data_IF_785234579679
#
_entry.id   IF_785234579679
#
_cell.length_a   1.000
_cell.length_b   1.000
_cell.length_c   1.000
_cell.angle_alpha   90.00
_cell.angle_beta   90.00
_cell.angle_gamma   90.00
#
_symmetry.space_group_name_H-M   'P 1'
#
loop_
_entity.id
_entity.type
_entity.pdbx_description
1 polymer ?
#
# COMPACT_ATOMS: atom_id res chain seq x y z
N UNK A 1 4.03 13.79 7.73
CA UNK A 1 4.40 13.14 6.25
C UNK A 1 3.28 11.97 5.76
N UNK A 2 3.81 11.12 6.67
CA UNK A 2 2.66 9.90 7.47
C UNK A 2 1.01 10.20 7.17
N UNK A 3 0.30 10.77 7.67
CA UNK A 3 -0.81 10.97 7.07
C UNK A 3 -1.17 11.40 6.04
N UNK A 4 -0.87 12.99 5.23
CA UNK A 4 -0.49 13.07 3.95
C UNK A 4 -0.20 11.45 2.93
N UNK A 5 0.48 10.86 3.02
CA UNK A 5 0.84 9.02 2.46
C UNK A 5 -0.36 8.47 2.42
N UNK A 6 -1.10 8.16 3.72
CA UNK A 6 -2.14 7.43 4.11
C UNK A 6 -3.47 8.38 4.01
N UNK A 7 -3.45 9.43 3.81
CA UNK A 7 -4.82 9.90 3.20
C UNK A 7 -4.82 9.20 1.44
N UNK A 8 -3.79 9.34 0.93
CA UNK A 8 -3.91 8.89 -0.73
C UNK A 8 -3.09 7.46 -0.95
N UNK A 9 -2.84 6.76 0.05
CA UNK A 9 -2.98 5.75 -0.05
C UNK A 9 -4.22 5.14 0.16
N UNK A 10 -4.73 5.30 1.47
CA UNK A 10 -6.35 4.90 1.33
C UNK A 10 -7.01 5.12 0.26
N UNK A 11 -7.29 6.14 -0.78
CA UNK A 11 -8.32 6.55 -1.66
C UNK A 11 -7.46 5.78 -2.93
N UNK A 12 -6.04 5.41 -2.99
CA UNK A 12 -5.79 4.35 -4.06
C UNK A 12 -6.13 3.23 -3.72
N UNK A 13 -5.81 2.60 -2.89
CA UNK A 13 -6.99 1.34 -2.38
C UNK A 13 -8.29 1.20 -2.09
N UNK A 14 -9.45 2.18 -2.40
CA UNK A 14 -10.51 2.08 -2.81
C UNK A 14 -10.76 1.96 -3.95
N UNK A 15 -9.88 3.14 -4.98
CA UNK A 15 -10.35 3.31 -6.32
C UNK A 15 -9.70 1.92 -7.18
N UNK A 16 -8.68 1.50 -6.64
CA UNK A 16 -7.86 -0.22 -6.61
C UNK A 16 -9.19 -0.93 -6.96
N UNK A 17 -9.94 -1.06 -5.23
CA UNK A 17 -11.19 -2.05 -4.79
C UNK A 17 -12.10 -1.56 -5.89
N UNK A 18 -12.56 -0.70 -6.08
CA UNK A 18 -13.63 -0.66 -7.39
C UNK A 18 -13.19 -1.05 -8.91
N UNK A 19 -11.92 -1.02 -9.05
CA UNK A 19 -10.97 -1.40 -10.47
C UNK A 19 -11.06 -3.20 -10.56
N UNK A 20 -11.29 -3.32 -9.41
CA UNK A 20 -11.32 -4.92 -9.16
C UNK A 20 -12.76 -5.68 -9.44
N UNK A 21 -13.27 -4.41 -9.39
CA UNK A 21 -15.01 -5.09 -10.28
C UNK A 21 -14.95 -4.59 -11.50
N UNK A 22 -14.22 -4.54 -12.28
CA UNK A 22 -14.21 -4.52 -13.61
C UNK A 22 -15.07 -2.81 -14.00
N UNK A 23 -15.55 -1.84 -13.24
CA UNK A 23 -15.95 -0.72 -13.28
C UNK A 23 -14.95 0.68 -13.28
N UNK A 24 -13.69 0.15 -13.61
CA UNK A 24 -13.09 1.12 -14.38
C UNK A 24 -11.92 0.41 -15.20
N UNK A 25 -11.56 1.15 -15.83
CA UNK A 25 -10.81 0.62 -17.05
C UNK A 25 -9.15 0.63 -16.50
N UNK A 26 -8.32 -0.47 -16.55
CA UNK A 26 -7.19 -0.58 -15.98
C UNK A 26 -6.43 0.31 -16.06
N UNK A 27 -6.32 1.16 -17.19
CA UNK A 27 -5.62 1.83 -17.88
C UNK A 27 -5.81 3.48 -17.32
N UNK A 28 -6.85 3.76 -16.95
CA UNK A 28 -7.68 4.88 -15.65
C UNK A 28 -7.34 4.24 -14.67
N UNK A 29 -7.57 3.24 -14.03
CA UNK A 29 -7.33 2.66 -12.54
C UNK A 29 -5.06 3.31 -12.70
N UNK A 30 -4.23 2.97 -13.35
CA UNK A 30 -3.19 3.43 -13.85
C UNK A 30 -2.81 4.21 -13.48
N UNK A 31 -3.68 5.63 -13.76
CA UNK A 31 -3.52 6.58 -14.14
C UNK A 31 -3.20 7.18 -11.96
N UNK A 32 -4.27 6.50 -11.44
CA UNK A 32 -4.27 7.25 -10.23
C UNK A 32 -2.88 6.72 -9.13
N UNK A 33 -2.98 4.83 -9.58
CA UNK A 33 -1.90 4.19 -8.81
C UNK A 33 -0.98 5.08 -9.27
N UNK A 34 -0.51 5.56 -10.67
CA UNK A 34 0.75 6.53 -10.85
C UNK A 34 0.88 7.36 -9.91
N UNK A 35 0.01 8.61 -9.52
CA UNK A 35 -0.13 9.47 -8.98
C UNK A 35 0.27 9.14 -7.62
N UNK A 36 -0.12 8.81 -7.00
CA UNK A 36 0.08 7.67 -5.40
C UNK A 36 1.21 7.55 -5.10
N UNK A 37 1.93 6.91 -6.18
CA UNK A 37 3.09 5.57 -6.92
C UNK A 37 4.53 7.08 -6.14
N UNK A 38 4.07 8.05 -7.35
CA UNK A 38 5.41 8.96 -7.20
C UNK A 38 5.08 9.88 -6.25
N UNK A 39 3.75 10.19 -5.37
CA UNK A 39 3.74 11.55 -4.24
C UNK A 39 4.14 10.26 -2.70
N UNK A 40 4.10 9.04 -2.70
CA UNK A 40 4.61 7.65 -1.96
C UNK A 40 6.66 8.33 -1.75
N UNK A 41 6.47 8.10 -3.14
CA UNK A 41 8.32 7.97 -3.71
C UNK A 41 9.02 9.20 -2.94
N UNK A 42 8.29 10.35 -3.26
CA UNK A 42 8.95 11.32 -3.02
C UNK A 42 8.80 11.89 -1.06
N UNK A 43 7.54 11.56 -0.66
CA UNK A 43 7.33 11.59 0.39
C UNK A 43 8.76 10.42 1.20
N UNK A 44 8.54 9.44 0.68
CA UNK A 44 10.03 8.72 1.15
C UNK A 44 11.35 9.01 0.75
N UNK A 45 11.83 9.68 -0.40
CA UNK A 45 12.92 10.20 -0.67
C UNK A 45 13.32 11.06 -0.24
N UNK A 46 12.50 12.20 0.52
CA UNK A 46 12.62 13.31 1.46
C UNK A 46 13.58 12.88 2.47
N UNK A 47 12.52 11.80 3.39
CA UNK A 47 12.77 10.84 4.47
C UNK A 47 13.81 10.47 4.79
N UNK A 48 14.14 9.48 3.39
CA UNK A 48 15.75 8.97 3.43
C UNK A 48 16.98 9.97 3.48
N UNK A 49 16.66 11.49 2.69
CA UNK A 49 17.31 12.63 3.01
C UNK A 49 17.48 13.01 4.33
N UNK A 50 16.63 13.10 4.97
CA UNK A 50 16.72 13.61 6.57
C UNK A 50 17.01 12.96 7.82
N UNK A 51 16.56 11.49 7.15
CA UNK A 51 17.10 10.23 7.93
C UNK A 51 18.58 10.44 8.75
N UNK A 52 18.95 10.49 9.71
CA UNK A 52 20.28 10.56 10.64
C UNK A 52 20.14 8.60 11.59
N UNK A 53 19.63 8.03 11.70
CA UNK A 53 19.85 6.78 12.25
C UNK A 53 18.83 5.85 11.22
N UNK A 54 18.87 4.49 12.20
CA UNK A 54 18.22 3.40 11.50
C UNK A 54 16.73 3.72 11.54
N UNK A 55 16.60 3.95 12.63
CA UNK A 55 15.08 4.49 12.20
C UNK A 55 14.80 4.87 11.92
N UNK A 56 14.74 6.47 11.21
CA UNK A 56 14.39 6.83 9.85
C UNK A 56 14.94 6.59 8.57
N UNK A 57 15.92 5.76 8.79
CA UNK A 57 16.11 4.95 7.48
C UNK A 57 15.20 3.67 7.28
N UNK A 58 14.54 2.98 8.23
CA UNK A 58 13.61 2.10 8.18
C UNK A 58 12.12 2.57 7.74
N UNK A 59 11.51 3.54 8.14
CA UNK A 59 10.57 4.76 7.96
C UNK A 59 10.86 4.54 6.00
N UNK A 60 11.67 5.33 5.86
CA UNK A 60 12.02 5.85 4.59
C UNK A 60 11.74 4.49 3.42
N UNK A 61 12.35 2.66 4.01
CA UNK A 61 12.42 2.12 3.17
C UNK A 61 11.12 1.83 3.34
N UNK A 62 10.56 1.71 4.38
CA UNK A 62 8.80 0.88 4.65
C UNK A 62 8.03 1.73 3.16
N UNK A 63 8.34 3.16 3.48
CA UNK A 63 7.12 3.88 2.54
C UNK A 63 7.56 3.83 0.97
N UNK A 64 8.88 3.16 0.86
CA UNK A 64 9.21 2.72 -1.04
C UNK A 64 8.51 1.64 -0.63
N UNK A 65 8.40 0.61 -0.14
CA UNK A 65 7.78 -0.44 -0.43
C UNK A 65 6.46 -0.35 -1.25
N UNK A 66 5.42 0.45 -0.12
CA UNK A 66 4.35 0.43 -1.22
C UNK A 66 4.50 1.37 -2.36
N UNK A 67 5.56 2.46 -2.35
CA UNK A 67 5.44 3.68 -3.72
C UNK A 67 5.51 2.51 -4.59
N UNK A 68 6.58 1.39 -4.23
CA UNK A 68 7.22 0.63 -5.46
C UNK A 68 5.88 -0.38 -6.26
N UNK A 69 5.06 -0.70 -4.84
CA UNK A 69 3.92 -1.75 -5.36
C UNK A 69 3.38 -0.83 -6.20
N UNK A 70 2.56 0.44 -6.32
CA UNK A 70 1.70 1.40 -6.71
C UNK A 70 2.19 2.00 -7.84
N UNK A 71 3.34 2.08 -8.41
CA UNK A 71 3.92 2.56 -9.53
C UNK A 71 4.51 1.17 -10.31
N UNK A 72 4.86 0.20 -9.66
CA UNK A 72 4.54 -1.42 -11.06
C UNK A 72 3.53 -1.42 -10.93
N UNK A 73 2.37 -1.24 -10.32
CA UNK A 73 0.92 -1.69 -10.78
C UNK A 73 0.55 -0.97 -12.12
N UNK A 74 1.13 0.25 -11.98
CA UNK A 74 0.39 1.33 -12.75
C UNK A 74 1.53 0.79 -14.23
N UNK A 75 2.20 0.73 -14.41
CA UNK A 75 3.37 0.26 -15.10
C UNK A 75 3.00 -0.79 -15.42
N UNK A 76 2.13 -2.26 -14.92
CA UNK A 76 1.84 -3.65 -15.60
C UNK A 76 0.30 -3.11 -16.40
N UNK A 77 -0.58 -2.25 -15.19
CA UNK A 77 -1.96 -1.86 -16.17
C UNK A 77 -1.31 -1.15 -17.50
N UNK A 78 -0.50 -0.23 -17.69
CA UNK A 78 -0.78 0.71 -18.91
C UNK A 78 -0.28 0.15 -19.70
N UNK A 79 0.84 -1.46 -19.64
CA UNK A 79 1.48 -1.98 -20.73
C UNK A 79 0.49 -3.19 -20.59
N UNK A 80 -0.45 -3.55 -20.05
CA UNK A 80 -0.95 -4.92 -20.46
C UNK A 80 -0.60 -5.87 -19.54
N UNK A 81 0.52 -5.96 -18.73
CA UNK A 81 1.00 -7.11 -18.41
C UNK A 81 0.41 -8.09 -17.77
N UNK A 82 0.85 -9.10 -17.45
CA UNK A 82 0.46 -10.20 -16.94
C UNK A 82 0.47 -10.17 -15.31
N UNK A 83 1.11 -9.24 -15.06
CA UNK A 83 0.73 -8.79 -13.11
C UNK A 83 1.76 -9.94 -12.32
N UNK A 84 2.26 -10.89 -12.74
CA UNK A 84 2.70 -11.96 -11.53
C UNK A 84 4.01 -11.78 -11.17
N UNK A 85 4.86 -10.79 -11.45
CA UNK A 85 6.04 -9.82 -10.95
C UNK A 85 6.04 -9.26 -10.27
N UNK A 86 4.57 -8.77 -9.78
CA UNK A 86 4.20 -7.31 -8.88
C UNK A 86 3.86 -8.66 -8.33
N UNK A 87 3.25 -9.61 -8.68
CA UNK A 87 2.20 -10.49 -7.32
C UNK A 87 3.66 -11.34 -6.10
N UNK A 88 4.65 -11.60 -6.55
CA UNK A 88 5.75 -11.89 -6.13
C UNK A 88 6.36 -10.56 -5.14
N UNK A 89 6.58 -9.40 -5.69
CA UNK A 89 6.59 -8.38 -4.96
C UNK A 89 5.44 -8.21 -3.94
N UNK A 90 4.50 -8.59 -3.88
CA UNK A 90 3.40 -8.80 -3.30
C UNK A 90 3.90 -9.42 -1.78
N UNK A 91 4.40 -10.80 -2.20
CA UNK A 91 4.80 -11.38 -1.29
C UNK A 91 6.37 -11.14 -0.50
N UNK A 92 6.72 -10.31 -1.03
CA UNK A 92 8.13 -9.99 -0.20
C UNK A 92 7.62 -8.75 0.38
N UNK A 93 6.68 -8.21 -0.06
CA UNK A 93 5.93 -6.89 1.10
C UNK A 93 5.43 -7.32 2.34
N UNK A 94 4.61 -8.69 2.06
CA UNK A 94 4.01 -9.22 2.73
C UNK A 94 4.66 -9.90 4.04
N UNK A 95 5.50 -10.53 3.58
CA UNK A 95 6.47 -11.01 4.66
C UNK A 95 7.15 -10.10 5.88
N UNK A 96 7.54 -8.83 5.10
CA UNK A 96 7.93 -7.95 5.74
C UNK A 96 7.04 -7.04 6.61
N UNK A 97 5.88 -7.68 6.69
CA UNK A 97 4.82 -6.35 7.16
C UNK A 97 5.34 -7.19 8.87
N UNK A 98 5.19 -8.94 8.90
CA UNK A 98 5.69 -8.98 10.10
C UNK A 98 6.35 -8.76 11.29
N UNK A 99 7.25 -8.54 10.81
CA UNK A 99 8.63 -7.78 12.00
C UNK A 99 8.47 -6.53 12.07
N UNK A 100 7.92 -5.47 11.08
CA UNK A 100 7.14 -4.36 11.21
C UNK A 100 5.88 -4.33 12.61
N UNK A 101 5.19 -5.20 11.89
CA UNK A 101 4.25 -5.81 13.50
C UNK A 101 4.66 -5.93 14.52
N UNK A 102 5.64 -6.69 14.18
CA UNK A 102 6.20 -7.16 15.85
C UNK A 102 6.76 -6.15 16.72
N UNK A 103 8.06 -5.03 16.03
CA UNK A 103 8.31 -4.22 16.04
C UNK A 103 7.41 -2.57 17.02
N UNK A 104 6.42 -2.80 16.14
CA UNK A 104 4.88 -1.82 16.53
C UNK A 104 4.61 -2.14 17.91
N UNK A 105 4.33 -3.77 18.32
CA UNK A 105 3.48 -4.13 19.19
C UNK A 105 3.90 -3.79 20.86
N UNK A 106 5.46 -3.10 21.09
CA UNK A 106 5.21 -2.81 22.53
C UNK A 106 4.98 -0.87 22.80
N UNK A 107 4.91 -0.26 21.08
CA UNK A 107 4.76 1.20 20.97
C UNK A 107 3.09 1.69 20.91
N UNK A 108 2.85 0.94 19.47
CA UNK A 108 1.23 1.62 19.54
C UNK A 108 0.89 0.13 18.41
N UNK A 109 -0.41 -0.07 19.32
CA UNK A 109 -1.44 -1.32 18.92
C UNK A 109 -2.07 -0.98 17.51
N UNK A 110 -2.11 0.31 17.21
CA UNK A 110 -3.47 0.59 15.90
C UNK A 110 -2.21 0.14 15.04
N UNK A 111 -0.75 0.67 15.45
CA UNK A 111 0.30 0.60 14.28
C UNK A 111 0.54 -0.97 13.61
N UNK A 112 0.25 -1.58 14.69
CA UNK A 112 0.24 -3.06 14.82
C UNK A 112 -0.86 -4.02 14.23
N UNK A 113 -2.00 -3.41 14.05
CA UNK A 113 -3.14 -3.78 13.41
C UNK A 113 -2.79 -3.48 11.77
N UNK A 114 -2.39 -2.29 12.13
CA UNK A 114 -2.48 -1.61 10.58
C UNK A 114 -1.27 -2.64 10.00
N UNK A 115 -0.32 -2.54 9.72
CA UNK A 115 0.43 -3.95 9.61
C UNK A 115 0.51 -5.02 9.26
N UNK A 116 -0.36 -5.64 9.99
CA UNK A 116 -1.03 -7.05 10.10
C UNK A 116 -2.04 -6.87 8.80
N UNK A 117 -3.34 -5.83 8.89
CA UNK A 117 -3.87 -6.13 8.03
C UNK A 117 -3.50 -5.24 6.41
N UNK A 118 -2.47 -4.85 6.33
CA UNK A 118 -1.42 -4.56 4.97
C UNK A 118 -0.63 -5.64 4.81
N UNK A 119 -0.01 -6.64 5.38
CA UNK A 119 0.43 -7.88 5.18
C UNK A 119 -0.58 -8.54 4.41
N UNK A 120 -2.15 -8.82 5.44
CA UNK A 120 -2.40 -9.69 4.37
C UNK A 120 -3.47 -9.47 3.57
N UNK A 121 -3.78 -8.44 2.71
CA UNK A 121 -4.36 -7.50 1.89
C UNK A 121 -3.22 -7.98 0.65
N UNK A 122 -1.75 -7.29 1.15
CA UNK A 122 -0.80 -8.24 0.28
C UNK A 122 -0.58 -9.33 -0.19
N UNK A 123 -0.24 -9.93 0.85
CA UNK A 123 -0.54 -11.64 1.03
C UNK A 123 -1.92 -12.06 -0.33
N UNK A 124 -2.77 -11.38 -0.20
CA UNK A 124 -4.01 -12.06 -1.33
C UNK A 124 -3.79 -11.22 -2.36
N UNK A 125 -3.12 -10.07 -2.63
CA UNK A 125 -2.34 -9.56 -3.65
C UNK A 125 -1.48 -10.81 -4.89
N UNK A 126 -0.73 -11.67 -3.88
CA UNK A 126 0.22 -12.15 -4.33
C UNK A 126 -0.60 -13.57 -4.74
N UNK A 127 -1.04 -13.77 -3.98
CA UNK A 127 -2.11 -15.23 -4.38
C UNK A 127 -3.13 -15.06 -6.04
N UNK A 128 -3.42 -14.06 -5.89
CA UNK A 128 -4.48 -13.66 -6.95
C UNK A 128 -3.40 -13.15 -8.56
N UNK A 129 -2.70 -12.38 -8.15
CA UNK A 129 -1.01 -12.21 -9.01
C UNK A 129 -0.31 -13.01 -9.91
N UNK A 130 0.10 -13.29 -8.89
CA UNK A 130 2.04 -14.14 -8.89
C UNK A 130 1.10 -16.21 -9.21
N UNK A 131 -0.14 -16.57 -8.16
CA UNK A 131 -0.77 -17.34 -8.28
C UNK A 131 -2.03 -17.57 -9.01
N UNK A 132 -2.25 -16.64 -9.80
CA UNK A 132 -3.47 -16.54 -10.68
C UNK A 132 -4.86 -17.35 -9.78
N UNK A 133 -4.80 -17.07 -8.41
CA UNK A 133 -6.10 -17.30 -7.97
C UNK A 133 -7.31 -16.71 -8.22
N UNK A 134 -8.29 -17.13 -8.05
CA UNK A 134 -9.52 -16.22 -8.33
C UNK A 134 -10.06 -15.48 -6.34
N UNK A 135 -10.07 -14.54 -6.33
CA UNK A 135 -10.55 -14.14 -4.89
C UNK A 135 -11.94 -12.90 -5.24
N UNK A 136 -12.60 -13.66 -4.76
CA UNK A 136 -14.29 -12.66 -5.31
C UNK A 136 -14.22 -11.63 -4.54
N UNK A 137 -14.31 -12.10 -3.32
CA UNK A 137 -13.66 -10.77 -2.19
C UNK A 137 -12.84 -9.54 -2.32
N UNK A 138 -12.16 -9.80 -3.32
CA UNK A 138 -10.55 -8.81 -3.33
C UNK A 138 -10.88 -7.83 -3.43
N UNK A 139 -11.60 -6.75 -4.34
CA UNK A 139 -11.65 -5.98 -3.99
C UNK A 139 -13.03 -5.21 -3.19
N UNK A 140 -13.81 -5.62 -2.41
CA UNK A 140 -14.26 -5.03 -1.34
C UNK A 140 -13.28 -5.13 -0.39
N UNK A 141 -12.44 -5.94 0.15
CA UNK A 141 -11.43 -6.47 1.25
C UNK A 141 -10.01 -5.23 0.78
N UNK A 142 -10.36 -4.97 -0.09
CA UNK A 142 -8.86 -3.73 -0.83
C UNK A 142 -9.61 -2.39 -0.02
N UNK A 143 -10.76 -1.82 -0.69
CA UNK A 143 -11.70 -0.75 -0.14
C UNK A 143 -12.12 -0.96 1.35
N UNK A 144 -12.24 -1.64 1.97
CA UNK A 144 -12.32 -1.51 3.31
C UNK A 144 -11.36 -1.57 4.11
N UNK A 145 -9.92 -2.01 3.53
CA UNK A 145 -8.75 -1.98 4.12
C UNK A 145 -8.29 -0.42 3.80
N UNK A 146 -8.26 -0.14 2.99
CA UNK A 146 -8.14 1.43 2.51
C UNK A 146 -8.76 2.35 3.27
N UNK A 147 -9.86 1.92 3.28
CA UNK A 147 -10.49 3.04 4.34
C UNK A 147 -10.25 3.18 5.57
N UNK A 148 -10.16 1.77 6.52
CA UNK A 148 -10.20 1.84 8.28
C UNK A 148 -8.91 1.66 8.75
N UNK A 149 -8.19 1.27 7.32
CA UNK A 149 -5.78 1.45 8.17
C UNK A 149 -5.39 2.74 7.22
N UNK A 150 -6.03 2.95 6.39
CA UNK A 150 -5.40 4.40 5.56
C UNK A 150 -6.11 5.65 5.22
N UNK A 151 -7.55 5.42 4.96
CA UNK A 151 -7.83 6.99 4.73
C UNK A 151 -7.86 7.61 6.28
N UNK A 152 -9.09 6.85 7.20
CA UNK A 152 -9.55 7.57 8.40
C UNK A 152 -8.43 7.88 9.09
N UNK A 153 -7.35 6.69 9.08
CA UNK A 153 -6.41 7.47 10.06
C UNK A 153 -5.20 8.86 9.39
N UNK A 154 -5.00 8.84 8.08
CA UNK A 154 -4.47 9.41 7.42
C UNK A 154 -4.99 10.90 7.87
N UNK A 155 -6.90 10.91 7.43
CA UNK A 155 -7.32 12.20 7.93
C UNK A 155 -6.87 12.63 9.28
N UNK A 156 -7.48 12.01 9.84
CA UNK A 156 -7.20 12.14 11.71
C UNK A 156 -6.44 12.60 12.45
N UNK A 157 -5.03 11.81 11.65
CA UNK A 157 -3.38 12.41 11.31
C UNK A 157 -2.92 13.84 11.30
N UNK A 158 -3.62 14.03 10.14
CA UNK A 158 -3.56 15.48 9.86
C UNK A 158 -4.51 16.71 10.14
N UNK A 159 -5.78 15.55 10.98
CA UNK A 159 -6.43 16.73 11.71
C UNK A 159 -6.01 17.50 13.27
N UNK A 160 -4.77 16.18 13.67
CA UNK A 160 -4.36 16.57 15.08
C UNK A 160 -5.15 15.65 16.35
N UNK A 161 -5.90 14.68 15.88
CA UNK A 161 -6.87 13.89 15.93
C UNK A 161 -6.43 12.56 15.98
N UNK A 162 -5.36 11.84 15.82
CA UNK A 162 -4.77 10.67 15.98
C UNK A 162 -4.19 9.26 17.54
#
# INVERSE_FOLDING_TARGET
MLGIALLFIGAVLVVNGVGLTGRIEARENAVFNFLVGILALFISLLGLVRSVDNAGYLSAATGLLFAFTYLYLAAVQWKGMNGRGLGWYCLFVAINTLPMAWLAVSQDIRSTVMWLAWGALWFLFFLAMALQKSIRSLGPITAIIGIFSCWIPGFLMLAGHW
#
